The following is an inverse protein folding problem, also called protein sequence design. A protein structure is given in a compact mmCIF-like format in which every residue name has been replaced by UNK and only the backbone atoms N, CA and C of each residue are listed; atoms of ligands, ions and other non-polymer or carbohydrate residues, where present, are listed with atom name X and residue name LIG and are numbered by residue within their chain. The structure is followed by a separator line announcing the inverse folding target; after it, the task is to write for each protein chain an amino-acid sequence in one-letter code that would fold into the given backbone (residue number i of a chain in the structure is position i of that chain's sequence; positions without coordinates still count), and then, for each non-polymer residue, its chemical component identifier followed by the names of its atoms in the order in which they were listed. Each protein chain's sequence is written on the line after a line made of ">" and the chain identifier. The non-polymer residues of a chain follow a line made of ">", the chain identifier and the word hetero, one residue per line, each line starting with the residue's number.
data_IF_832119308163
#
_entry.id   IF_832119308163
#
_cell.length_a   1.000
_cell.length_b   1.000
_cell.length_c   1.000
_cell.angle_alpha   90.00
_cell.angle_beta   90.00
_cell.angle_gamma   90.00
#
_symmetry.space_group_name_H-M   'P 1'
#
loop_
_entity.id
_entity.type
_entity.pdbx_description
1 polymer ?
#
# COMPACT_ATOMS: atom_id res chain seq x y z
N UNK A 1 -5.59 -11.53 1.46
CA UNK A 1 -5.75 -10.81 0.43
C UNK A 1 -4.36 -11.37 0.27
N UNK A 2 -3.76 -11.22 -1.14
CA UNK A 2 -2.36 -11.75 -1.81
C UNK A 2 -2.41 -11.94 -3.03
N UNK A 3 -3.19 -10.81 -3.47
CA UNK A 3 -3.64 -10.88 -5.07
C UNK A 3 -1.94 -10.42 -5.99
N UNK A 4 -2.00 -11.15 -6.80
CA UNK A 4 -0.60 -10.29 -7.73
C UNK A 4 -0.51 -8.38 -8.18
N UNK A 5 0.73 -8.14 -7.84
CA UNK A 5 0.34 -6.52 -8.18
C UNK A 5 -0.26 -6.32 -9.68
N UNK A 6 -1.12 -5.45 -9.58
CA UNK A 6 -1.65 -4.94 -11.22
C UNK A 6 -2.54 -5.84 -11.55
N UNK A 7 -3.33 -6.88 -10.68
CA UNK A 7 -4.73 -8.12 -11.01
C UNK A 7 -5.84 -7.52 -9.58
N UNK A 8 -6.45 -8.01 -10.41
CA UNK A 8 -7.72 -8.17 -9.62
C UNK A 8 -7.60 -8.16 -8.14
N UNK A 9 -7.46 -7.34 -6.94
CA UNK A 9 -7.59 -7.54 -5.63
C UNK A 9 -6.59 -6.83 -4.97
N UNK A 10 -6.63 -7.23 -3.53
CA UNK A 10 -5.36 -6.70 -2.86
C UNK A 10 -4.20 -7.44 -2.88
N UNK A 11 -2.46 -6.59 -2.91
CA UNK A 11 -1.53 -7.00 -3.43
C UNK A 11 -1.22 -6.12 -1.71
N UNK A 12 -0.55 -7.02 -0.65
CA UNK A 12 0.07 -6.37 0.86
C UNK A 12 1.21 -6.62 0.63
N UNK A 13 1.88 -5.16 1.04
CA UNK A 13 3.17 -5.50 0.83
C UNK A 13 3.72 -5.26 2.83
N UNK A 14 4.90 -5.47 3.35
CA UNK A 14 4.50 -5.51 4.90
C UNK A 14 6.12 -5.03 5.02
N UNK A 15 6.73 -3.89 5.27
CA UNK A 15 7.83 -3.62 5.30
C UNK A 15 8.39 -3.15 7.17
N UNK A 16 9.77 -3.09 7.50
CA UNK A 16 9.91 -2.25 9.05
C UNK A 16 9.65 -1.21 9.26
N UNK A 17 9.27 -0.48 9.88
CA UNK A 17 9.03 1.02 10.41
C UNK A 17 10.42 1.28 10.92
N UNK A 18 11.31 0.72 11.77
CA UNK A 18 12.86 0.61 12.44
C UNK A 18 13.69 -0.84 12.34
N UNK A 19 14.79 -0.72 12.45
CA UNK A 19 15.58 -1.44 12.37
C UNK A 19 16.95 -1.45 11.05
N UNK A 20 17.34 -2.34 10.35
CA UNK A 20 18.05 -2.41 9.46
C UNK A 20 17.50 -2.29 8.32
N UNK A 21 17.94 -1.66 7.01
CA UNK A 21 17.35 -1.04 6.37
C UNK A 21 15.73 0.10 6.45
N UNK A 22 14.85 -0.06 7.22
CA UNK A 22 13.89 0.65 6.86
C UNK A 22 13.13 0.82 6.65
N UNK A 23 12.67 -0.08 5.36
CA UNK A 23 12.31 0.32 4.03
C UNK A 23 11.10 1.29 4.09
N UNK A 24 10.21 1.79 5.37
CA UNK A 24 8.95 1.87 5.42
C UNK A 24 8.81 3.19 7.09
N UNK A 25 10.41 3.92 6.83
CA UNK A 25 10.74 4.41 8.12
C UNK A 25 9.60 5.90 8.10
N UNK A 26 9.51 6.13 6.81
CA UNK A 26 8.66 7.73 6.78
C UNK A 26 7.20 7.67 6.23
N UNK A 27 6.76 5.92 5.88
CA UNK A 27 5.30 5.66 5.49
C UNK A 27 4.71 6.56 6.46
N UNK A 28 4.57 7.17 7.14
CA UNK A 28 3.70 7.99 8.22
C UNK A 28 3.62 9.54 7.12
N UNK A 29 4.54 10.13 6.75
CA UNK A 29 4.55 11.32 5.96
C UNK A 29 3.65 11.14 4.92
N UNK A 30 3.05 9.70 4.27
CA UNK A 30 2.33 9.51 3.15
C UNK A 30 0.77 9.83 3.36
N UNK A 31 0.11 10.86 2.30
CA UNK A 31 -0.66 11.37 2.48
C UNK A 31 -1.79 11.01 1.39
N UNK A 32 -3.39 10.91 1.59
CA UNK A 32 -4.01 10.64 0.24
C UNK A 32 -4.21 11.75 -0.64
N UNK A 33 -3.55 10.85 -1.82
CA UNK A 33 -3.68 11.38 -2.52
C UNK A 33 -2.08 11.96 -3.93
N UNK A 34 -1.20 11.18 -2.81
CA UNK A 34 0.34 10.80 -3.14
C UNK A 34 -0.06 9.21 -4.01
N UNK A 35 1.29 9.39 -4.62
CA UNK A 35 1.58 8.51 -5.60
C UNK A 35 2.35 7.31 -4.49
N UNK A 36 1.70 5.66 -5.29
CA UNK A 36 2.78 4.55 -5.19
C UNK A 36 3.12 4.09 -6.49
N UNK A 37 4.25 4.39 -7.15
CA UNK A 37 4.82 3.61 -8.46
C UNK A 37 5.20 2.53 -7.99
N UNK A 38 5.28 1.40 -8.80
CA UNK A 38 5.79 -0.62 -8.41
C UNK A 38 6.80 -0.60 -10.11
N UNK A 39 7.49 -0.80 -10.25
CA UNK A 39 7.96 -1.68 -10.60
C UNK A 39 7.94 -3.13 -11.07
N UNK A 40 7.20 -3.96 -12.00
CA UNK A 40 7.19 -5.32 -12.02
C UNK A 40 8.20 -5.65 -12.47
N UNK A 41 8.85 -7.14 -12.21
CA UNK A 41 9.90 -7.70 -12.54
C UNK A 41 9.91 -7.76 -13.79
N UNK A 42 9.03 -8.28 -14.55
CA UNK A 42 8.61 -7.61 -16.14
C UNK A 42 9.27 -6.18 -16.72
N UNK A 43 9.40 -5.49 -16.33
CA UNK A 43 9.40 -3.80 -16.17
C UNK A 43 8.62 -2.74 -16.57
N UNK A 44 7.91 -3.23 -16.28
CA UNK A 44 5.91 -2.97 -16.43
C UNK A 44 6.04 -1.97 -15.58
N UNK A 45 5.26 -0.27 -15.59
CA UNK A 45 5.11 0.71 -14.08
C UNK A 45 3.59 0.51 -14.22
N UNK A 46 3.48 0.66 -13.06
CA UNK A 46 1.85 0.75 -12.71
C UNK A 46 2.16 1.78 -11.56
N UNK A 47 1.47 3.28 -11.16
CA UNK A 47 1.21 3.82 -10.74
C UNK A 47 -0.45 3.88 -9.72
N UNK A 48 -0.24 3.92 -8.54
CA UNK A 48 -1.49 3.93 -7.63
C UNK A 48 -1.33 5.03 -6.64
N UNK A 49 -2.45 5.38 -6.74
CA UNK A 49 -3.09 7.04 -5.52
C UNK A 49 -3.37 6.53 -4.26
N UNK A 50 -3.21 6.95 -3.31
CA UNK A 50 -3.53 6.79 -1.74
C UNK A 50 -4.75 6.79 -1.34
N UNK A 51 -5.36 5.84 -1.24
CA UNK A 51 -7.30 6.73 -1.10
C UNK A 51 -7.22 6.60 1.14
N UNK A 52 -6.04 6.22 1.52
CA UNK A 52 -6.52 5.28 2.82
C UNK A 52 -4.97 5.44 3.84
N UNK A 53 -5.28 6.36 4.51
CA UNK A 53 -3.93 6.40 5.44
C UNK A 53 -4.49 6.25 6.95
N UNK A 54 -4.16 5.32 7.55
CA UNK A 54 -4.83 4.91 8.96
C UNK A 54 -3.94 3.61 10.04
N UNK A 55 -3.86 4.38 11.47
CA UNK A 55 -3.19 3.65 12.40
C UNK A 55 -4.57 2.36 13.04
N UNK A 56 -4.36 1.67 13.38
CA UNK A 56 -5.09 0.20 13.53
C UNK A 56 -4.30 -0.58 14.54
N UNK A 57 -5.47 -1.85 14.92
CA UNK A 57 -4.48 -2.38 15.86
C UNK A 57 -3.98 -3.79 15.46
N UNK A 58 -3.14 -4.29 15.87
CA UNK A 58 -1.94 -5.48 15.32
C UNK A 58 -2.67 -6.41 14.77
N UNK A 59 -4.08 -6.57 15.39
CA UNK A 59 -5.21 -7.80 15.38
C UNK A 59 -6.17 -7.50 13.98
N UNK A 60 -6.01 -6.59 13.66
CA UNK A 60 -7.21 -6.06 12.57
C UNK A 60 -6.72 -7.15 11.40
N UNK A 61 -8.02 -7.35 10.61
CA UNK A 61 -8.14 -7.92 9.33
C UNK A 61 -7.96 -7.23 8.30
N UNK A 62 -7.40 -7.67 7.57
CA UNK A 62 -6.54 -6.56 6.69
C UNK A 62 -7.28 -6.26 5.46
N UNK A 63 -8.69 -7.96 4.90
CA UNK A 63 -9.21 -7.88 3.88
C UNK A 63 -10.60 -6.85 4.55
N UNK A 64 -10.57 -6.28 5.22
CA UNK A 64 -11.42 -4.56 5.90
C UNK A 64 -11.40 -3.67 4.67
N UNK A 65 -9.97 -3.74 4.19
CA UNK A 65 -9.28 -2.47 3.34
C UNK A 65 -9.77 -3.09 1.86
N UNK A 66 -10.04 -3.86 1.65
CA UNK A 66 -10.20 -4.55 0.43
C UNK A 66 -11.12 -3.59 -0.58
N UNK A 67 -11.47 -3.14 -1.64
CA UNK A 67 -12.35 -1.91 -2.35
C UNK A 67 -13.29 -3.17 -2.51
N UNK A 68 -14.53 -2.57 -3.04
CA UNK A 68 -15.73 -3.48 -3.64
C UNK A 68 -15.82 -3.99 -4.62
N UNK A 69 -14.85 -2.86 -5.92
CA UNK A 69 -14.69 -2.97 -7.12
C UNK A 69 -13.70 -4.65 -7.29
N UNK A 70 -12.85 -4.96 -6.56
CA UNK A 70 -11.83 -5.75 -6.98
C UNK A 70 -11.25 -5.50 -7.76
N UNK A 71 -10.82 -3.87 -8.04
CA UNK A 71 -9.77 -2.87 -8.59
C UNK A 71 -8.56 -3.60 -7.72
N UNK A 72 -7.35 -3.29 -9.17
CA UNK A 72 -6.22 -3.59 -8.43
C UNK A 72 -5.80 -2.62 -7.73
N UNK A 73 -5.53 -2.77 -6.23
CA UNK A 73 -4.72 -2.43 -4.94
C UNK A 73 -3.78 -2.75 -4.33
N UNK A 74 -2.62 -1.73 -4.15
CA UNK A 74 -1.66 -1.97 -2.97
C UNK A 74 -2.06 -1.52 -1.25
N UNK A 75 -1.54 -2.22 -0.64
CA UNK A 75 -1.86 -2.34 0.88
C UNK A 75 -0.48 -2.40 1.40
N UNK A 76 0.21 -0.91 2.24
CA UNK A 76 1.37 -0.95 2.80
C UNK A 76 1.06 -1.27 4.24
N UNK A 77 2.06 -2.39 5.14
CA UNK A 77 1.84 -2.12 6.47
C UNK A 77 3.16 -1.98 7.08
N UNK A 78 3.01 -1.09 7.97
CA UNK A 78 4.36 -1.22 8.71
C UNK A 78 4.17 -0.95 10.67
N UNK A 79 4.80 -1.33 11.59
CA UNK A 79 4.88 -0.58 12.82
C UNK A 79 4.19 -0.02 13.25
N UNK A 80 3.86 0.51 14.43
CA UNK A 80 3.30 1.92 14.66
C UNK A 80 2.83 1.81 16.05
N UNK A 81 3.82 3.24 17.03
CA UNK A 81 4.70 4.12 16.65
C UNK A 81 6.08 3.88 16.30
N UNK A 82 7.09 4.43 15.45
CA UNK A 82 8.49 4.12 15.55
C UNK A 82 9.12 3.30 16.98
N UNK A 83 9.57 2.60 16.97
CA UNK A 83 10.16 1.90 18.25
C UNK A 83 9.07 0.92 18.93
N UNK A 84 7.68 0.91 18.37
CA UNK A 84 6.88 0.02 18.76
C UNK A 84 5.95 -0.91 18.10
N UNK A 85 5.32 -1.75 18.69
CA UNK A 85 4.58 -2.99 17.48
C UNK A 85 3.06 -2.90 18.24
N UNK A 86 3.00 -1.72 19.02
CA UNK A 86 1.50 -1.58 19.39
C UNK A 86 0.22 -1.64 18.58
N UNK A 87 0.46 -0.63 17.43
CA UNK A 87 -0.06 -0.68 16.61
C UNK A 87 0.49 -1.04 15.09
N UNK A 88 -0.34 -0.94 13.68
CA UNK A 88 -0.01 -0.54 12.19
C UNK A 88 -0.45 0.32 11.89
N UNK A 89 0.75 1.15 11.25
CA UNK A 89 0.51 2.09 9.86
C UNK A 89 0.20 1.27 8.59
N UNK A 90 -1.41 1.48 8.20
CA UNK A 90 -1.68 1.11 7.21
C UNK A 90 -1.82 2.07 6.13
N UNK A 91 -1.13 2.04 4.69
CA UNK A 91 -1.38 2.83 3.57
C UNK A 91 -2.52 1.85 2.88
N UNK A 92 -3.46 2.74 1.96
CA UNK A 92 -4.01 1.80 1.00
C UNK A 92 -3.98 3.00 -0.32
N UNK A 93 -3.39 2.33 -1.53
CA UNK A 93 -3.14 2.93 -2.99
C UNK A 93 -4.05 1.94 -4.18
N UNK A 94 -4.91 2.85 -4.91
CA UNK A 94 -5.80 2.18 -5.64
C UNK A 94 -5.23 2.20 -7.12
N UNK A 95 -4.97 1.27 -7.61
CA UNK A 95 -4.76 1.29 -9.42
C UNK A 95 -4.85 2.41 -10.04
N UNK A 96 -3.95 3.81 -10.64
CA UNK A 96 -4.46 4.89 -11.78
C UNK A 96 -5.02 4.24 -13.00
N UNK A 97 -6.46 4.52 -13.21
CA UNK A 97 -6.40 3.73 -14.62
C UNK A 97 -5.58 4.72 -15.47
N UNK A 98 -4.89 3.45 -16.41
CA UNK A 98 -3.91 3.94 -17.18
C UNK A 98 -4.85 5.62 -18.25
N UNK A 99 -4.37 6.47 -18.09
CA UNK A 99 -4.20 7.64 -19.11
C UNK A 99 -3.64 6.76 -20.12
N UNK A 100 -5.11 6.55 -21.18
CA UNK A 100 -5.24 6.64 -22.64
C UNK A 100 -4.30 7.30 -22.96
N UNK A 101 -2.76 7.30 -22.90
CA UNK A 101 -2.26 8.56 -23.89
C UNK A 101 -2.88 8.63 -25.16
N UNK A 102 -3.67 9.81 -25.41
CA UNK A 102 -4.32 10.52 -26.79
C UNK A 102 -2.90 10.55 -27.60
N UNK A 103 -2.96 10.02 -28.67
CA UNK A 103 -2.28 10.45 -30.07
C UNK A 103 -0.75 10.65 -29.93
#
# INVERSE_FOLDING_TARGET
>A
NSAQIGTEGSAVIVGHRTGFGSPFRNLDGVKIGDEVDVTLRTGEKLSFSVTRNTIVSPSVDLSTFDNKSNSPQVILVTCHPEYSTAQRLVIVAELRASATESA
#
